data_IF_165822207672
#
_entry.id   IF_165822207672
#
_cell.length_a   1.000
_cell.length_b   1.000
_cell.length_c   1.000
_cell.angle_alpha   90.00
_cell.angle_beta   90.00
_cell.angle_gamma   90.00
#
_symmetry.space_group_name_H-M   'P 1'
#
loop_
_entity.id
_entity.type
_entity.pdbx_description
1 polymer ?
#
# COMPACT_ATOMS: atom_id res chain seq x y z
N UNK A 1 -12.64 -14.15 1.46
CA UNK A 1 -12.02 -13.34 2.74
C UNK A 1 -10.57 -12.38 2.33
N UNK A 2 -10.30 -11.37 2.45
CA UNK A 2 -8.75 -10.56 1.80
C UNK A 2 -7.74 -11.48 2.48
N UNK A 3 -7.14 -12.09 1.64
CA UNK A 3 -5.88 -12.70 2.26
C UNK A 3 -5.19 -11.46 2.91
N UNK A 4 -4.64 -12.12 4.64
CA UNK A 4 -3.81 -11.01 5.52
C UNK A 4 -2.48 -10.86 4.33
N UNK A 5 -2.21 -11.19 3.67
CA UNK A 5 -0.04 -11.12 2.97
C UNK A 5 -0.84 -9.87 1.77
N UNK A 6 -2.41 -9.18 1.68
CA UNK A 6 -1.98 -8.21 0.99
C UNK A 6 -1.84 -7.08 1.94
N UNK A 7 -2.49 -6.45 3.22
CA UNK A 7 -2.34 -5.58 3.81
C UNK A 7 -0.82 -5.74 5.06
N UNK A 8 -0.80 -6.99 5.26
CA UNK A 8 0.55 -7.04 6.04
C UNK A 8 1.98 -6.83 5.73
N UNK A 9 1.75 -7.00 4.20
CA UNK A 9 3.23 -6.07 3.66
C UNK A 9 3.19 -5.25 3.20
N UNK A 10 2.50 -3.77 3.40
CA UNK A 10 2.28 -2.72 3.43
C UNK A 10 3.04 -1.96 5.07
N UNK A 11 2.37 -2.47 5.79
CA UNK A 11 3.00 -2.38 7.58
C UNK A 11 4.24 -3.10 7.71
N UNK A 12 4.72 -4.16 7.14
CA UNK A 12 6.17 -4.56 7.01
C UNK A 12 7.07 -3.53 6.23
N UNK A 13 6.63 -2.67 5.06
CA UNK A 13 7.77 -1.88 4.64
C UNK A 13 7.34 -0.48 5.37
N UNK A 14 6.23 -0.41 5.64
CA UNK A 14 6.09 1.15 6.90
C UNK A 14 7.33 0.82 8.05
N UNK A 15 7.29 0.11 8.35
CA UNK A 15 8.03 -0.61 9.97
C UNK A 15 9.21 -0.50 9.83
N UNK A 16 9.83 -1.11 8.46
CA UNK A 16 11.31 -1.48 8.08
C UNK A 16 11.67 0.03 7.37
N UNK A 17 10.95 1.30 6.69
CA UNK A 17 11.41 2.62 6.40
C UNK A 17 11.23 3.36 7.92
N UNK A 18 10.81 3.00 8.74
CA UNK A 18 10.23 4.09 9.85
C UNK A 18 9.80 5.14 9.30
N UNK A 19 8.75 4.85 8.76
CA UNK A 19 7.63 5.71 8.58
C UNK A 19 6.56 5.74 9.47
N UNK A 20 6.36 7.01 10.07
CA UNK A 20 5.30 7.29 10.87
C UNK A 20 3.90 6.98 10.24
N UNK A 21 3.11 6.42 10.94
CA UNK A 21 1.65 6.14 10.14
C UNK A 21 0.40 6.11 11.00
N UNK A 22 -0.20 6.42 11.33
CA UNK A 22 -1.64 5.99 12.14
C UNK A 22 -2.44 5.21 11.26
N UNK A 23 -2.54 4.19 12.07
CA UNK A 23 -3.36 2.60 12.16
C UNK A 23 -4.62 2.24 11.97
N UNK A 24 -5.31 2.69 11.52
CA UNK A 24 -6.91 2.41 11.62
C UNK A 24 -7.65 0.77 11.14
N UNK A 25 -7.84 0.31 12.45
CA UNK A 25 -8.17 -1.68 12.45
C UNK A 25 -9.53 -1.48 11.62
N UNK A 26 -9.94 -1.98 10.95
CA UNK A 26 -11.28 -2.50 10.35
C UNK A 26 -11.36 -3.95 10.70
N UNK A 27 -11.97 -4.43 12.07
CA UNK A 27 -11.91 -5.93 12.66
C UNK A 27 -13.38 -6.40 11.69
N UNK A 28 -13.50 -6.72 10.13
CA UNK A 28 -14.74 -7.47 9.64
C UNK A 28 -15.43 -6.45 9.45
N UNK A 29 -16.72 -7.08 8.71
CA UNK A 29 -17.60 -6.77 8.12
C UNK A 29 -18.57 -5.55 8.37
N UNK A 30 -18.79 -5.16 9.75
CA UNK A 30 -19.35 -4.38 10.38
C UNK A 30 -18.24 -2.58 10.39
N UNK A 31 -17.27 -2.86 10.39
CA UNK A 31 -16.50 -1.76 10.30
C UNK A 31 -15.78 -1.78 8.92
N UNK A 32 -15.30 -2.31 7.77
CA UNK A 32 -15.41 -1.79 6.49
C UNK A 32 -16.44 -1.78 5.76
N UNK A 33 -17.66 -2.18 6.17
CA UNK A 33 -19.12 -2.07 5.51
C UNK A 33 -19.57 -0.15 5.86
N UNK A 34 -18.80 0.32 5.96
CA UNK A 34 -19.67 1.61 6.42
C UNK A 34 -19.21 2.77 5.54
N UNK A 35 -19.93 4.06 5.51
CA UNK A 35 -20.04 5.04 4.75
C UNK A 35 -18.83 5.82 4.51
N UNK A 36 -18.33 5.80 5.13
CA UNK A 36 -16.78 6.46 5.59
C UNK A 36 -15.61 5.90 4.86
N UNK A 37 -15.66 4.34 4.97
CA UNK A 37 -14.64 4.21 4.43
C UNK A 37 -15.13 3.46 2.67
N UNK A 38 -16.54 3.38 2.35
CA UNK A 38 -16.89 3.11 1.18
C UNK A 38 -16.16 4.33 0.45
N UNK A 39 -15.52 5.68 1.15
CA UNK A 39 -15.39 6.81 0.24
C UNK A 39 -14.03 6.52 0.05
N UNK A 40 -13.39 5.95 1.02
CA UNK A 40 -11.97 5.61 0.43
C UNK A 40 -11.66 4.39 -0.08
N UNK A 41 -12.32 3.20 0.06
CA UNK A 41 -11.91 2.05 -1.15
C UNK A 41 -13.37 1.75 -1.84
N UNK A 42 -13.68 1.60 -3.21
CA UNK A 42 -14.58 1.84 -3.33
C UNK A 42 -15.41 -0.13 -3.23
N UNK A 43 -15.02 -0.96 -2.98
CA UNK A 43 -14.98 -2.53 -2.88
C UNK A 43 -14.96 -2.68 -1.40
N UNK A 44 -14.51 -1.50 -0.87
CA UNK A 44 -14.18 -2.33 1.12
C UNK A 44 -13.56 -2.89 1.62
N UNK A 45 -12.45 -2.96 0.95
CA UNK A 45 -11.26 -3.78 1.10
C UNK A 45 -10.20 -3.76 1.76
N UNK A 46 -9.19 -4.41 2.28
CA UNK A 46 -8.03 -3.66 3.13
C UNK A 46 -6.94 -4.11 2.44
N UNK A 47 -5.61 -3.65 2.05
CA UNK A 47 -5.29 -2.14 2.87
C UNK A 47 -6.10 -0.97 2.30
N UNK A 48 -5.88 0.49 2.86
CA UNK A 48 -6.25 1.45 2.17
C UNK A 48 -5.28 2.56 2.96
N UNK A 49 -4.76 3.77 1.89
CA UNK A 49 -3.53 4.27 2.98
C UNK A 49 -4.50 5.33 2.10
N UNK A 50 -4.42 6.25 3.19
CA UNK A 50 -5.08 7.92 3.14
C UNK A 50 -3.47 8.24 3.46
N UNK A 51 -2.49 9.76 2.53
CA UNK A 51 -2.28 11.01 2.31
C UNK A 51 -2.05 12.17 2.55
N UNK A 52 -0.88 13.01 2.45
CA UNK A 52 -1.82 14.39 2.00
C UNK A 52 -0.63 14.65 0.94
N UNK A 53 -0.81 14.88 0.15
CA UNK A 53 0.32 15.74 -1.06
C UNK A 53 -0.44 16.85 -1.61
N UNK A 54 0.48 18.22 -0.94
CA UNK A 54 0.53 19.75 -1.24
C UNK A 54 -0.66 19.87 -0.76
N UNK A 55 -0.91 19.48 0.63
CA UNK A 55 -2.41 19.77 0.88
C UNK A 55 -3.65 19.19 0.84
N UNK A 56 -3.22 18.02 -0.56
CA UNK A 56 -4.40 17.85 -1.22
C UNK A 56 -4.46 15.70 -0.25
N UNK A 57 -5.89 15.84 -0.45
CA UNK A 57 -6.03 14.41 0.05
C UNK A 57 -5.63 13.08 -1.06
N UNK A 58 -5.27 12.67 -0.76
CA UNK A 58 -4.70 11.38 -1.66
C UNK A 58 -5.24 10.22 -1.05
N UNK A 59 -5.65 9.14 -1.79
CA UNK A 59 -6.18 7.93 -1.24
C UNK A 59 -5.44 6.76 -2.36
N UNK A 60 -5.50 5.51 -2.04
CA UNK A 60 -4.60 4.16 -2.74
C UNK A 60 -5.08 2.72 -1.70
N UNK A 61 -5.58 1.96 -2.40
CA UNK A 61 -6.30 0.91 -2.21
C UNK A 61 -5.79 -0.22 -2.51
N UNK A 62 -4.97 -0.13 -3.77
CA UNK A 62 -4.28 -1.39 -4.11
C UNK A 62 -2.85 -1.66 -3.72
N UNK A 63 -3.04 -2.52 -2.68
CA UNK A 63 -1.68 -2.57 -1.94
C UNK A 63 -0.70 -2.69 -2.64
N UNK A 64 -0.48 -3.35 -4.23
CA UNK A 64 1.28 -3.21 -4.94
C UNK A 64 1.40 -2.03 -5.19
N UNK A 65 0.32 -0.74 -5.90
CA UNK A 65 0.68 0.41 -5.94
C UNK A 65 0.71 1.43 -4.28
N UNK A 66 0.31 0.95 -3.25
CA UNK A 66 0.93 1.20 -1.73
C UNK A 66 2.06 1.14 -1.31
N UNK A 67 2.34 0.20 -1.71
CA UNK A 67 3.95 -0.06 -1.99
C UNK A 67 4.93 0.38 -2.98
N UNK A 68 4.78 0.31 -4.07
CA UNK A 68 5.38 1.14 -4.81
C UNK A 68 5.62 3.05 -4.46
N UNK A 69 4.17 3.58 -4.17
CA UNK A 69 4.36 4.60 -3.58
C UNK A 69 5.21 4.66 -2.17
N UNK A 70 4.80 3.68 -1.36
CA UNK A 70 5.73 4.06 0.08
C UNK A 70 7.19 4.13 -0.44
N UNK A 71 7.70 3.20 -1.46
CA UNK A 71 9.07 3.35 -1.67
C UNK A 71 9.62 4.62 -2.47
N UNK A 72 8.82 5.09 -3.80
CA UNK A 72 9.16 5.44 -4.08
C UNK A 72 9.61 7.36 -3.25
N UNK A 73 8.64 7.25 -2.46
CA UNK A 73 8.64 8.68 -1.30
C UNK A 73 9.77 8.33 -0.03
N UNK A 74 9.67 7.37 0.09
CA UNK A 74 10.79 7.31 1.98
C UNK A 74 11.27 6.63 1.66
N UNK A 75 11.59 5.39 0.61
CA UNK A 75 13.01 4.65 0.29
C UNK A 75 14.38 4.90 -0.26
N UNK A 76 14.52 6.14 0.38
CA UNK A 76 15.82 7.64 -0.56
C UNK A 76 16.90 6.71 -0.55
N UNK A 77 16.92 5.65 0.00
CA UNK A 77 18.69 5.02 -0.03
C UNK A 77 18.60 3.96 -0.85
N UNK A 78 17.59 3.24 -1.27
CA UNK A 78 16.99 2.67 -2.60
C UNK A 78 17.64 1.09 -2.28
N UNK A 79 16.84 0.83 -0.91
CA UNK A 79 17.29 -0.35 0.12
C UNK A 79 15.79 -1.85 -0.56
N UNK A 80 15.55 -1.04 -0.81
CA UNK A 80 13.84 -1.85 -1.30
C UNK A 80 13.63 -1.96 -2.87
N UNK A 81 14.43 -0.46 -3.71
CA UNK A 81 14.09 -0.40 -4.96
C UNK A 81 14.68 0.62 -5.29
N UNK A 82 15.40 0.02 -6.64
CA UNK A 82 15.98 1.19 -7.50
C UNK A 82 15.17 2.18 -7.76
N UNK A 83 15.28 3.75 -7.63
CA UNK A 83 14.54 4.66 -8.20
C UNK A 83 15.19 4.94 -10.02
N UNK A 84 14.54 4.09 -10.37
CA UNK A 84 14.39 4.41 -12.10
C UNK A 84 13.99 3.51 -13.16
N UNK A 85 14.25 3.43 -14.23
CA UNK A 85 13.78 2.53 -15.32
C UNK A 85 14.88 1.57 -15.91
N UNK A 86 15.58 1.04 -14.60
CA UNK A 86 16.80 -0.03 -14.74
C UNK A 86 15.66 -1.48 -14.98
N UNK A 87 16.99 -2.23 -15.30
CA UNK A 87 16.54 -3.55 -15.32
C UNK A 87 16.24 -4.51 -13.59
N UNK A 88 16.58 -3.81 -13.10
CA UNK A 88 16.14 -4.04 -11.44
C UNK A 88 15.22 -3.75 -10.91
N UNK A 89 14.45 -2.27 -11.15
CA UNK A 89 13.16 -1.96 -10.81
C UNK A 89 12.09 -2.65 -11.61
N UNK A 90 12.41 -3.43 -13.32
CA UNK A 90 11.71 -3.82 -14.21
C UNK A 90 11.34 -5.52 -13.17
N UNK A 91 12.55 -6.34 -12.54
CA UNK A 91 12.28 -7.42 -11.77
C UNK A 91 11.83 -7.13 -10.63
N UNK A 92 11.93 -6.01 -9.54
CA UNK A 92 10.88 -5.69 -8.60
C UNK A 92 9.27 -5.67 -8.64
N UNK A 93 9.27 -4.78 -10.02
CA UNK A 93 7.89 -4.78 -10.45
C UNK A 93 7.13 -5.97 -10.90
N UNK A 94 7.77 -7.09 -11.99
CA UNK A 94 7.49 -8.04 -12.29
C UNK A 94 7.32 -8.99 -11.16
N UNK A 95 7.74 -9.22 -9.77
CA UNK A 95 7.42 -10.52 -8.90
C UNK A 95 6.09 -9.49 -8.71
N UNK A 96 6.33 -8.34 -8.32
CA UNK A 96 4.91 -7.12 -6.85
C UNK A 96 4.20 -7.47 -7.92
N UNK A 97 3.92 -7.29 -8.94
CA UNK A 97 2.34 -7.36 -10.29
C UNK A 97 1.77 -9.41 -10.17
N UNK A 98 3.21 -9.92 -10.25
CA UNK A 98 2.71 -11.68 -10.39
C UNK A 98 1.90 -11.23 -9.07
N UNK A 99 2.73 -11.21 -7.40
CA UNK A 99 1.07 -11.38 -6.86
C UNK A 99 0.60 -10.20 -6.73
N UNK A 100 0.54 -9.43 -7.35
CA UNK A 100 -0.41 -8.42 -7.35
C UNK A 100 -1.82 -9.47 -8.44
N UNK A 101 -1.80 -10.31 -9.33
CA UNK A 101 -2.32 -10.56 -10.22
C UNK A 101 -2.73 -12.36 -9.54
N UNK A 102 -1.71 -12.91 -8.80
CA UNK A 102 -2.11 -14.57 -8.53
C UNK A 102 -3.20 -14.40 -7.23
N UNK A 103 -4.60 -14.12 -7.80
CA UNK A 103 -6.04 -15.02 -7.54
C UNK A 103 -5.86 -15.82 -7.83
#
# INVERSE_FOLDING_TARGET
MPSYQTWIKVAILLEALEVPYDLVVLAGAKDMYTEWYREIHPQQYVPALVDSIDGERFVLWDSTAIILYITDRYDKEGKWTDHGCGSSRAAVGNWSFFHACSF
#
